data_IF_520816691741
#
_entry.id   IF_520816691741
#
_cell.length_a   1.000
_cell.length_b   1.000
_cell.length_c   1.000
_cell.angle_alpha   90.00
_cell.angle_beta   90.00
_cell.angle_gamma   90.00
#
_symmetry.space_group_name_H-M   'P 1'
#
loop_
_entity.id
_entity.type
_entity.pdbx_description
1 polymer ?
#
# COMPACT_ATOMS: atom_id res chain seq x y z
N UNK A 1 -1.25 -22.38 6.76
CA UNK A 1 -3.00 -22.68 6.05
C UNK A 1 -3.05 -20.92 6.01
N UNK A 2 -3.61 -20.64 4.78
CA UNK A 2 -3.77 -19.70 4.63
C UNK A 2 -5.65 -19.38 4.79
N UNK A 3 -6.30 -20.20 4.53
CA UNK A 3 -7.78 -20.17 4.77
C UNK A 3 -8.24 -21.27 5.36
N UNK A 4 -9.42 -21.08 5.65
CA UNK A 4 -9.96 -22.34 6.49
C UNK A 4 -11.90 -22.16 6.41
N UNK A 5 -12.36 -22.90 5.83
CA UNK A 5 -13.80 -22.99 6.06
C UNK A 5 -14.09 -21.88 5.28
N UNK A 6 -13.53 -21.23 3.95
CA UNK A 6 -13.83 -20.10 3.63
C UNK A 6 -15.60 -20.03 2.60
N UNK A 7 -16.35 -19.31 2.51
CA UNK A 7 -17.71 -19.91 1.57
C UNK A 7 -18.19 -18.00 1.20
N UNK A 8 -17.73 -17.61 0.04
CA UNK A 8 -18.05 -16.31 -0.30
C UNK A 8 -19.39 -16.47 -1.97
N UNK A 9 -19.42 -15.57 -2.21
CA UNK A 9 -20.48 -15.38 -3.33
C UNK A 9 -20.64 -14.49 -4.03
N UNK A 10 -19.80 -14.26 -4.90
CA UNK A 10 -20.45 -13.40 -6.53
C UNK A 10 -21.46 -13.06 -7.15
N UNK A 11 -21.91 -11.91 -7.13
CA UNK A 11 -22.96 -11.72 -7.64
C UNK A 11 -22.89 -11.07 -8.83
N UNK A 12 -23.83 -10.80 -9.84
CA UNK A 12 -24.11 -10.01 -11.15
C UNK A 12 -23.56 -8.62 -10.74
N UNK A 13 -22.40 -7.88 -11.43
CA UNK A 13 -22.13 -6.53 -10.95
C UNK A 13 -21.79 -6.42 -10.00
N UNK A 14 -21.06 -7.47 -9.04
CA UNK A 14 -20.74 -7.11 -7.75
C UNK A 14 -19.33 -6.73 -7.85
N UNK A 15 -18.98 -5.66 -7.20
CA UNK A 15 -17.41 -5.35 -7.17
C UNK A 15 -16.74 -5.09 -6.01
N UNK A 16 -16.20 -5.99 -5.71
CA UNK A 16 -15.49 -6.17 -4.83
C UNK A 16 -14.12 -6.14 -3.93
N UNK A 17 -13.77 -5.10 -3.17
CA UNK A 17 -12.26 -5.02 -2.84
C UNK A 17 -12.18 -5.85 -1.79
N UNK A 18 -11.16 -6.43 -1.96
CA UNK A 18 -10.33 -7.37 -1.58
C UNK A 18 -9.21 -6.98 0.10
N UNK A 19 -9.72 -6.74 1.10
CA UNK A 19 -8.27 -6.16 1.61
C UNK A 19 -8.15 -7.38 3.03
N UNK A 20 -6.64 -6.92 3.59
CA UNK A 20 -6.16 -8.12 4.77
C UNK A 20 -4.88 -7.54 4.43
N UNK A 21 -3.80 -8.36 5.66
CA UNK A 21 -2.47 -7.78 5.93
C UNK A 21 -1.45 -8.19 4.71
N UNK A 22 -0.91 -7.73 4.63
CA UNK A 22 0.59 -8.46 3.26
C UNK A 22 0.96 -10.09 3.84
N UNK A 23 0.61 -10.86 3.04
CA UNK A 23 0.76 -12.29 3.31
C UNK A 23 -0.43 -13.17 3.85
N UNK A 24 -1.63 -12.71 3.99
CA UNK A 24 -2.75 -13.30 4.14
C UNK A 24 -3.48 -13.72 3.00
N UNK A 25 -2.94 -13.95 1.72
CA UNK A 25 -3.50 -14.85 0.86
C UNK A 25 -3.94 -13.91 -0.33
N UNK A 26 -4.01 -12.81 -0.15
CA UNK A 26 -4.64 -11.98 -1.58
C UNK A 26 -4.31 -12.55 -3.01
N UNK A 27 -3.42 -11.99 -3.55
CA UNK A 27 -2.87 -12.97 -4.28
C UNK A 27 -3.22 -14.55 -4.60
N UNK A 28 -2.82 -15.42 -3.96
CA UNK A 28 -2.77 -16.65 -3.73
C UNK A 28 -4.62 -16.95 -4.15
N UNK A 29 -5.69 -15.98 -3.22
CA UNK A 29 -6.87 -16.18 -3.93
C UNK A 29 -7.16 -16.22 -5.23
N UNK A 30 -6.43 -15.31 -5.90
CA UNK A 30 -6.46 -14.90 -7.23
C UNK A 30 -5.79 -15.77 -8.00
N UNK A 31 -5.12 -16.74 -7.22
CA UNK A 31 -4.24 -17.83 -8.41
C UNK A 31 -5.29 -19.21 -8.53
N UNK A 32 -5.77 -19.37 -6.98
CA UNK A 32 -7.05 -20.29 -6.81
C UNK A 32 -8.19 -19.93 -7.98
N UNK A 33 -8.66 -18.35 -8.02
CA UNK A 33 -9.80 -18.32 -9.01
C UNK A 33 -9.40 -18.61 -10.48
N UNK A 34 -8.25 -18.01 -10.47
CA UNK A 34 -7.56 -18.40 -12.38
C UNK A 34 -7.38 -20.06 -12.13
N UNK A 35 -7.62 -20.91 -11.15
CA UNK A 35 -6.63 -22.17 -11.48
C UNK A 35 -5.44 -22.27 -11.31
N UNK A 36 -4.56 -21.81 -11.20
CA UNK A 36 -3.20 -21.57 -10.99
C UNK A 36 -3.07 -22.54 -9.77
N UNK A 37 -3.75 -22.75 -9.15
CA UNK A 37 -3.10 -23.40 -7.88
C UNK A 37 -4.53 -24.07 -7.44
N UNK A 38 -4.44 -25.05 -7.12
CA UNK A 38 -5.53 -26.02 -7.03
C UNK A 38 -5.96 -26.06 -5.06
N UNK A 39 -6.98 -25.82 -4.71
CA UNK A 39 -7.22 -25.80 -2.83
C UNK A 39 -7.11 -26.82 -2.36
N UNK A 40 -6.71 -27.29 -1.31
CA UNK A 40 -6.53 -28.39 -0.49
C UNK A 40 -7.70 -29.21 -0.56
N UNK A 41 -9.22 -28.49 -0.10
CA UNK A 41 -10.14 -28.97 -0.23
C UNK A 41 -11.51 -27.46 -0.19
N UNK A 42 -12.41 -28.45 -0.43
CA UNK A 42 -13.16 -27.22 -1.06
C UNK A 42 -13.58 -27.21 -2.78
N UNK A 43 -14.23 -26.17 -3.24
CA UNK A 43 -14.40 -25.99 -4.91
C UNK A 43 -14.28 -24.55 -5.37
N UNK A 44 -13.87 -24.20 -6.13
CA UNK A 44 -14.33 -22.95 -6.88
C UNK A 44 -15.30 -23.04 -8.04
N UNK A 45 -16.60 -22.61 -7.86
CA UNK A 45 -17.29 -23.01 -9.33
C UNK A 45 -17.62 -21.43 -9.85
N UNK A 46 -17.08 -21.81 -11.41
CA UNK A 46 -17.61 -20.72 -12.08
C UNK A 46 -18.29 -21.39 -13.35
N UNK A 47 -18.80 -20.71 -13.65
CA UNK A 47 -19.80 -20.26 -15.07
C UNK A 47 -19.01 -20.82 -16.17
N UNK A 48 -20.01 -22.04 -17.32
CA UNK A 48 -19.55 -22.08 -18.45
C UNK A 48 -19.59 -20.82 -19.38
N UNK A 49 -17.89 -20.46 -19.61
CA UNK A 49 -18.05 -19.91 -21.37
C UNK A 49 -18.01 -18.19 -20.07
N UNK A 50 -17.34 -18.21 -18.67
CA UNK A 50 -17.04 -17.27 -18.12
C UNK A 50 -15.80 -16.82 -18.73
N UNK A 51 -15.43 -15.39 -19.07
CA UNK A 51 -13.78 -14.67 -19.08
C UNK A 51 -13.75 -14.15 -17.62
N UNK A 52 -12.42 -14.71 -17.51
CA UNK A 52 -11.70 -14.05 -16.28
C UNK A 52 -10.48 -13.27 -16.83
N UNK A 53 -10.41 -12.14 -17.00
CA UNK A 53 -9.50 -11.04 -17.18
C UNK A 53 -8.68 -10.84 -15.87
N UNK A 54 -7.74 -11.11 -15.61
CA UNK A 54 -6.11 -10.90 -14.98
C UNK A 54 -5.01 -9.83 -15.46
N UNK A 55 -4.21 -9.13 -14.58
CA UNK A 55 -3.31 -8.65 -15.00
C UNK A 55 -1.67 -8.91 -14.92
N UNK A 56 -1.23 -9.54 -15.67
CA UNK A 56 -0.18 -10.41 -16.16
C UNK A 56 1.03 -9.80 -15.91
N UNK A 57 2.12 -10.88 -14.82
CA UNK A 57 3.29 -9.92 -14.68
C UNK A 57 4.48 -10.04 -15.02
N UNK A 58 4.28 -10.97 -16.09
CA UNK A 58 5.41 -11.20 -17.25
C UNK A 58 4.86 -10.33 -18.43
N UNK A 59 5.61 -9.44 -18.67
CA UNK A 59 5.58 -8.59 -20.00
C UNK A 59 5.59 -9.41 -21.38
N UNK A 60 5.00 -9.20 -22.30
CA UNK A 60 5.37 -9.55 -23.71
C UNK A 60 4.46 -9.29 -24.84
N UNK A 61 5.60 -8.51 -24.94
CA UNK A 61 4.88 -7.24 -26.18
C UNK A 61 5.27 -8.18 -27.79
N UNK A 62 4.28 -8.21 -28.69
CA UNK A 62 4.43 -8.52 -29.61
C UNK A 62 4.00 -7.62 -31.02
N UNK A 63 3.57 -6.73 -30.60
CA UNK A 63 2.75 -5.44 -31.82
C UNK A 63 4.35 -4.15 -32.10
N UNK A 64 4.68 -3.44 -32.92
CA UNK A 64 5.44 -2.42 -33.01
C UNK A 64 5.34 -1.29 -32.72
N UNK A 65 3.71 -1.30 -32.30
CA UNK A 65 3.50 0.06 -31.21
C UNK A 65 2.40 -0.39 -30.35
N UNK A 66 2.61 0.78 -29.30
CA UNK A 66 1.77 0.67 -28.21
C UNK A 66 0.33 0.80 -28.49
N UNK A 67 -0.29 1.16 -29.43
CA UNK A 67 -1.41 1.53 -29.83
C UNK A 67 -1.98 -0.13 -30.31
N UNK A 68 -1.39 -0.81 -31.66
CA UNK A 68 -1.37 -1.77 -32.12
C UNK A 68 -1.43 -3.03 -30.54
N UNK A 69 -0.74 -2.88 -29.82
CA UNK A 69 -0.87 -3.72 -28.88
C UNK A 69 -1.67 -3.70 -27.80
N UNK A 70 -1.96 -2.52 -27.66
CA UNK A 70 -3.28 -2.42 -26.99
C UNK A 70 -4.48 -3.20 -27.62
N UNK A 71 -4.48 -2.87 -28.87
CA UNK A 71 -5.79 -3.02 -29.35
C UNK A 71 -5.65 -4.40 -29.92
N UNK A 72 -4.93 -5.61 -29.74
CA UNK A 72 -4.63 -6.95 -29.43
C UNK A 72 -5.90 -7.45 -28.49
N UNK A 73 -6.56 -6.20 -27.17
CA UNK A 73 -7.48 -6.49 -26.17
C UNK A 73 -8.75 -6.08 -26.58
N UNK A 74 -8.78 -6.35 -27.92
CA UNK A 74 -10.24 -5.85 -28.36
C UNK A 74 -10.80 -7.30 -28.39
N UNK A 75 -12.60 -7.37 -28.53
CA UNK A 75 -13.21 -8.79 -28.96
C UNK A 75 -12.96 -8.54 -30.98
N UNK A 76 -13.08 -9.59 -31.40
CA UNK A 76 -12.97 -10.00 -32.57
C UNK A 76 -13.83 -8.83 -33.15
N UNK A 77 -15.15 -8.62 -32.53
CA UNK A 77 -16.31 -7.93 -33.56
C UNK A 77 -15.74 -6.40 -32.92
N UNK A 78 -15.37 -5.98 -32.54
CA UNK A 78 -14.74 -4.76 -32.36
C UNK A 78 -13.25 -4.60 -32.72
N UNK A 79 -12.89 -5.34 -33.88
CA UNK A 79 -11.45 -4.91 -33.91
C UNK A 79 -10.70 -3.75 -34.96
N UNK A 80 -11.79 -3.16 -35.20
CA UNK A 80 -11.94 -1.81 -36.05
C UNK A 80 -12.45 -0.84 -34.97
N UNK A 81 -12.44 -0.81 -33.71
CA UNK A 81 -12.95 -0.01 -32.70
C UNK A 81 -10.83 0.67 -32.50
N UNK A 82 -10.68 0.72 -32.88
CA UNK A 82 -8.89 1.30 -32.58
C UNK A 82 -8.70 2.51 -31.75
N UNK A 83 -10.14 3.73 -31.70
CA UNK A 83 -10.39 4.78 -31.10
C UNK A 83 -10.80 4.22 -29.70
N UNK A 84 -11.10 3.57 -29.51
CA UNK A 84 -11.29 2.72 -28.02
C UNK A 84 -9.67 2.13 -27.06
N UNK A 85 -8.83 1.60 -27.93
CA UNK A 85 -7.39 1.79 -27.52
C UNK A 85 -6.96 2.85 -26.94
N UNK A 86 -6.90 4.15 -28.17
CA UNK A 86 -6.63 5.43 -28.21
C UNK A 86 -7.13 5.80 -27.18
N UNK A 87 -8.34 5.84 -26.56
CA UNK A 87 -9.29 6.75 -25.38
C UNK A 87 -9.12 5.74 -23.48
N UNK A 88 -8.20 4.74 -24.13
CA UNK A 88 -7.71 3.82 -22.86
C UNK A 88 -6.15 4.19 -22.23
N UNK A 89 -5.68 4.38 -23.65
CA UNK A 89 -4.37 4.79 -23.80
C UNK A 89 -3.98 5.76 -22.83
N UNK A 90 -4.69 7.17 -23.15
CA UNK A 90 -4.84 8.71 -23.07
C UNK A 90 -5.30 8.54 -21.40
N UNK A 91 -6.31 7.87 -21.12
CA UNK A 91 -6.83 7.61 -19.35
C UNK A 91 -5.95 7.36 -18.74
N UNK A 92 -4.95 6.34 -19.21
CA UNK A 92 -3.73 5.61 -18.42
C UNK A 92 -2.54 6.84 -18.61
N UNK A 93 -2.77 7.78 -19.45
CA UNK A 93 -1.39 8.83 -19.49
C UNK A 93 -0.31 8.84 -20.45
N UNK A 94 -0.84 8.05 -21.52
CA UNK A 94 -0.02 8.48 -22.50
C UNK A 94 -0.54 9.55 -23.11
N UNK A 95 0.50 9.87 -24.86
CA UNK A 95 0.47 11.07 -25.65
C UNK A 95 -0.03 10.96 -26.95
N UNK A 96 -0.76 11.49 -27.41
CA UNK A 96 -0.99 11.05 -29.07
C UNK A 96 0.94 10.80 -29.77
N UNK A 97 1.67 11.34 -29.62
CA UNK A 97 3.08 11.03 -29.79
C UNK A 97 3.57 9.36 -29.44
N UNK A 98 2.72 9.18 -28.67
CA UNK A 98 3.42 7.77 -28.20
C UNK A 98 2.95 6.74 -28.98
N UNK A 99 1.33 6.72 -29.36
CA UNK A 99 1.05 6.12 -29.60
C UNK A 99 1.45 4.99 -30.80
N UNK A 100 2.27 5.70 -31.56
CA UNK A 100 3.15 5.41 -32.41
C UNK A 100 4.49 4.66 -31.77
N UNK A 101 4.90 4.66 -31.05
CA UNK A 101 6.28 3.78 -30.22
C UNK A 101 6.18 2.54 -29.55
N UNK A 102 7.39 2.37 -29.82
CA UNK A 102 7.44 0.71 -29.49
C UNK A 102 7.47 0.53 -28.15
N UNK A 103 6.53 -0.82 -27.65
CA UNK A 103 6.46 -1.10 -26.04
C UNK A 103 7.88 -0.94 -25.35
N UNK A 104 8.67 -1.53 -25.57
CA UNK A 104 10.30 -1.41 -25.52
C UNK A 104 10.89 -0.06 -24.83
N UNK A 105 10.00 0.85 -25.74
CA UNK A 105 10.75 2.05 -25.17
C UNK A 105 10.27 2.63 -24.31
N UNK A 106 9.74 1.96 -23.38
CA UNK A 106 8.81 2.84 -21.79
C UNK A 106 9.12 2.30 -20.73
N UNK A 107 9.34 2.87 -19.84
CA UNK A 107 9.38 2.45 -18.68
C UNK A 107 8.40 1.37 -17.91
N UNK A 108 9.38 0.32 -17.43
CA UNK A 108 8.38 -1.01 -16.63
C UNK A 108 7.03 -0.52 -16.10
N UNK A 109 7.14 0.61 -15.45
CA UNK A 109 5.94 0.98 -14.97
C UNK A 109 4.47 1.55 -16.09
N UNK A 110 5.05 1.76 -17.25
CA UNK A 110 4.29 2.28 -18.78
C UNK A 110 3.96 1.32 -19.38
N UNK A 111 5.14 0.14 -19.38
CA UNK A 111 4.90 -1.31 -19.77
C UNK A 111 3.55 -1.70 -19.28
N UNK A 112 3.43 -1.73 -17.66
CA UNK A 112 2.27 -2.12 -17.11
C UNK A 112 1.08 -1.63 -17.82
N UNK A 113 1.30 -0.43 -17.67
CA UNK A 113 0.04 0.65 -18.16
C UNK A 113 -0.57 -0.17 -19.69
N UNK A 114 0.53 -0.55 -20.55
CA UNK A 114 -0.04 -0.74 -22.07
C UNK A 114 -0.78 -2.30 -21.49
N UNK A 115 -0.16 -3.06 -21.13
CA UNK A 115 -0.95 -4.58 -20.71
C UNK A 115 -2.16 -4.41 -20.09
N UNK A 116 -1.92 -3.72 -18.82
CA UNK A 116 -3.86 -2.85 -18.62
C UNK A 116 -4.44 -2.47 -19.29
N UNK A 117 -3.98 -1.48 -20.01
CA UNK A 117 -5.14 -0.98 -21.35
C UNK A 117 -5.48 -2.28 -22.27
N UNK A 118 -4.78 -3.78 -22.44
CA UNK A 118 -4.84 -4.45 -23.04
C UNK A 118 -5.97 -5.19 -22.44
N UNK A 119 -5.85 -5.62 -21.16
CA UNK A 119 -6.98 -6.26 -20.22
C UNK A 119 -8.06 -5.05 -20.27
N UNK A 120 -8.35 -4.03 -20.21
CA UNK A 120 -9.88 -2.82 -19.92
C UNK A 120 -10.47 -3.31 -21.36
N UNK A 121 -9.56 -3.16 -22.54
CA UNK A 121 -9.93 -3.73 -23.90
C UNK A 121 -10.85 -5.47 -24.25
N UNK A 122 -10.87 -5.89 -23.51
CA UNK A 122 -11.20 -7.44 -23.79
C UNK A 122 -12.17 -7.52 -22.77
N UNK A 123 -12.79 -7.10 -22.58
CA UNK A 123 -14.15 -6.79 -21.91
C UNK A 123 -14.30 -8.18 -21.27
N UNK A 124 -13.98 -8.65 -20.33
CA UNK A 124 -14.12 -9.91 -19.31
C UNK A 124 -15.64 -10.05 -18.54
N UNK A 125 -15.76 -10.82 -17.96
CA UNK A 125 -16.90 -11.08 -17.46
C UNK A 125 -16.64 -10.81 -15.83
N UNK A 126 -15.64 -11.03 -15.43
CA UNK A 126 -15.20 -10.98 -13.84
C UNK A 126 -13.42 -10.54 -14.36
N UNK A 127 -13.55 -9.10 -13.77
CA UNK A 127 -11.70 -8.36 -13.78
C UNK A 127 -11.33 -8.61 -12.46
N UNK A 128 -10.47 -9.01 -12.52
CA UNK A 128 -9.28 -9.41 -10.96
C UNK A 128 -7.89 -8.64 -11.14
N UNK A 129 -8.37 -7.45 -10.76
CA UNK A 129 -6.44 -6.71 -10.65
C UNK A 129 -6.14 -6.53 -9.13
N UNK A 130 -4.91 -6.94 -9.26
CA UNK A 130 -4.21 -6.69 -8.21
C UNK A 130 -3.18 -5.47 -7.84
N UNK A 131 -3.16 -4.86 -7.32
CA UNK A 131 -2.69 -2.93 -7.51
C UNK A 131 -2.52 -2.70 -8.28
N UNK A 132 -3.80 -2.36 -9.03
CA UNK A 132 -3.42 -1.77 -10.59
C UNK A 132 -3.06 -0.14 -10.43
N UNK A 133 -3.20 0.53 -9.30
CA UNK A 133 -2.97 1.72 -9.06
C UNK A 133 -1.14 2.28 -8.79
N UNK A 134 -0.29 1.08 -8.53
CA UNK A 134 0.80 1.01 -8.46
C UNK A 134 1.63 1.67 -9.86
N UNK A 135 1.98 2.43 -10.17
CA UNK A 135 2.71 3.00 -11.48
C UNK A 135 1.90 3.84 -11.95
N UNK A 136 0.76 4.57 -11.53
CA UNK A 136 -0.13 5.31 -12.04
C UNK A 136 -0.16 7.16 -11.38
N UNK A 137 -0.11 8.08 -11.98
CA UNK A 137 0.04 9.07 -11.35
C UNK A 137 -1.57 9.70 -10.51
N UNK A 138 -1.80 10.72 -10.21
CA UNK A 138 -2.85 10.76 -9.45
C UNK A 138 -4.32 10.84 -10.75
N UNK A 139 -3.73 11.39 -11.93
CA UNK A 139 -4.89 11.99 -12.77
C UNK A 139 -5.25 10.64 -13.55
N UNK A 140 -3.99 9.45 -13.56
CA UNK A 140 -4.53 8.18 -14.11
C UNK A 140 -5.32 7.12 -13.07
N UNK A 141 -5.03 7.06 -11.62
CA UNK A 141 -5.87 6.86 -10.89
C UNK A 141 -7.23 7.38 -10.70
N UNK A 142 -7.40 8.40 -11.12
CA UNK A 142 -8.85 8.82 -11.36
C UNK A 142 -9.69 8.59 -12.36
N UNK A 143 -9.16 8.52 -13.53
CA UNK A 143 -9.85 8.13 -14.89
C UNK A 143 -10.28 6.78 -14.46
N UNK A 144 -8.55 5.64 -14.30
CA UNK A 144 -9.29 4.18 -13.89
C UNK A 144 -10.74 4.04 -13.28
N UNK A 145 -10.37 5.08 -11.88
CA UNK A 145 -11.62 4.85 -10.38
C UNK A 145 -12.96 4.85 -11.65
N UNK A 146 -12.98 5.67 -12.18
CA UNK A 146 -14.08 6.01 -13.65
C UNK A 146 -14.42 4.96 -14.58
N UNK A 147 -13.69 4.93 -14.76
CA UNK A 147 -13.65 3.34 -15.72
C UNK A 147 -14.16 1.95 -14.93
N UNK A 148 -13.61 1.81 -13.92
CA UNK A 148 -14.10 0.54 -13.65
C UNK A 148 -15.32 0.73 -11.85
N UNK A 149 -15.15 2.09 -12.29
CA UNK A 149 -16.90 1.93 -11.74
C UNK A 149 -18.64 1.69 -12.67
N UNK A 150 -18.09 1.94 -14.08
CA UNK A 150 -18.84 1.99 -15.02
C UNK A 150 -18.66 0.64 -15.71
N UNK A 151 -17.45 -0.26 -14.84
CA UNK A 151 -17.54 -1.20 -15.80
C UNK A 151 -18.84 -2.04 -15.60
N UNK A 152 -19.28 -3.23 -16.84
CA UNK A 152 -20.54 -3.64 -16.66
C UNK A 152 -20.40 -5.38 -15.68
N UNK A 153 -19.14 -5.72 -16.04
CA UNK A 153 -19.03 -7.41 -15.49
C UNK A 153 -18.96 -7.23 -13.76
N UNK A 154 -18.49 -8.04 -12.98
CA UNK A 154 -17.87 -8.44 -11.76
C UNK A 154 -16.60 -7.94 -11.80
N UNK A 155 -16.12 -7.54 -11.39
CA UNK A 155 -14.61 -7.30 -10.09
C UNK A 155 -14.50 -7.31 -8.60
N UNK A 156 -12.79 -8.18 -8.94
CA UNK A 156 -12.33 -7.99 -7.46
C UNK A 156 -11.35 -7.45 -7.45
N UNK A 157 -10.95 -6.37 -6.86
CA UNK A 157 -10.41 -5.25 -6.66
C UNK A 157 -8.98 -5.60 -5.52
N UNK A 158 -7.61 -5.72 -5.31
CA UNK A 158 -6.94 -5.46 -4.39
C UNK A 158 -6.19 -4.46 -4.58
N UNK A 159 -6.18 -3.31 -3.80
CA UNK A 159 -5.61 -1.74 -3.51
C UNK A 159 -5.46 -2.21 -2.13
N UNK A 160 -4.04 -1.03 -1.96
CA UNK A 160 -3.74 -0.54 -0.74
C UNK A 160 -4.44 0.88 -0.31
N UNK A 161 -4.95 1.56 -1.57
CA UNK A 161 -5.55 3.03 -1.29
C UNK A 161 -6.99 2.53 -1.06
N UNK A 162 -7.33 3.45 -0.04
CA UNK A 162 -8.73 3.50 0.36
C UNK A 162 -9.72 4.14 -0.22
N UNK A 163 -9.47 5.47 -0.18
CA UNK A 163 -10.33 6.57 -1.48
C UNK A 163 -10.41 5.84 -2.70
N UNK A 164 -9.40 5.19 -3.39
CA UNK A 164 -9.51 4.40 -4.77
C UNK A 164 -10.62 3.50 -4.29
N UNK A 165 -10.08 2.02 -3.42
CA UNK A 165 -11.11 1.06 -3.47
C UNK A 165 -12.30 1.52 -3.11
N UNK A 166 -12.81 2.44 -2.19
CA UNK A 166 -13.86 3.05 -1.56
C UNK A 166 -14.91 3.39 -2.70
N UNK A 167 -14.07 4.42 -3.60
CA UNK A 167 -15.06 4.72 -4.39
C UNK A 167 -14.85 3.84 -5.87
N UNK A 168 -14.93 2.75 -6.27
CA UNK A 168 -14.86 1.69 -7.44
C UNK A 168 -15.51 0.63 -6.91
N UNK A 169 -15.64 0.19 -5.41
CA UNK A 169 -16.28 -1.03 -5.07
C UNK A 169 -17.77 -0.37 -4.45
N UNK A 170 -18.20 -1.69 -4.33
CA UNK A 170 -19.86 -1.83 -3.82
C UNK A 170 -19.88 -3.51 -2.66
N UNK A 171 -18.69 -3.32 -2.36
CA UNK A 171 -18.85 -4.75 -1.10
C UNK A 171 -17.12 -4.57 -1.15
N UNK A 172 -16.98 -4.95 0.33
CA UNK A 172 -15.75 -5.26 0.98
C UNK A 172 -15.29 -6.71 1.37
N UNK A 173 -14.67 -7.75 0.85
CA UNK A 173 -14.16 -8.89 1.71
C UNK A 173 -12.86 -8.87 2.24
N UNK A 174 -12.99 -8.89 3.53
CA UNK A 174 -11.73 -9.01 4.35
C UNK A 174 -11.08 -10.14 4.97
N UNK A 175 -10.02 -10.36 4.62
CA UNK A 175 -9.09 -11.94 5.17
C UNK A 175 -8.96 -11.44 6.28
N UNK A 176 -9.15 -12.12 7.53
CA UNK A 176 -8.96 -12.32 8.96
C UNK A 176 -9.18 -13.22 9.34
N UNK A 177 -7.74 -13.97 9.99
CA UNK A 177 -7.58 -15.29 10.53
C UNK A 177 -8.00 -16.15 9.59
N UNK A 178 -7.22 -16.48 8.85
CA UNK A 178 -7.69 -17.14 8.05
C UNK A 178 -8.97 -17.79 7.41
N UNK A 179 -10.05 -16.10 7.34
CA UNK A 179 -11.40 -16.25 7.34
C UNK A 179 -11.36 -15.08 6.22
N UNK A 180 -12.42 -15.30 5.15
CA UNK A 180 -12.85 -14.40 4.31
C UNK A 180 -14.48 -13.85 4.48
N UNK A 181 -14.62 -12.48 4.92
CA UNK A 181 -15.91 -12.08 5.67
C UNK A 181 -15.90 -11.43 4.85
N UNK A 182 -17.60 -11.13 3.73
CA UNK A 182 -18.19 -10.21 2.54
C UNK A 182 -18.80 -9.23 3.63
N UNK A 183 -18.68 -8.07 3.19
CA UNK A 183 -19.57 -6.84 3.98
C UNK A 183 -19.95 -6.01 2.63
N UNK A 184 -21.44 -5.65 2.90
CA UNK A 184 -21.93 -4.52 1.86
C UNK A 184 -21.56 -2.99 2.36
N UNK A 185 -20.75 -1.87 1.44
CA UNK A 185 -20.06 -1.22 1.54
C UNK A 185 -18.35 -0.76 1.49
N UNK A 186 -18.17 0.37 1.70
CA UNK A 186 -16.54 0.53 1.89
C UNK A 186 -15.75 0.16 3.03
N UNK A 187 -14.55 0.25 2.86
CA UNK A 187 -13.44 -0.39 3.69
C UNK A 187 -13.69 -0.14 5.41
N UNK A 188 -13.63 1.42 5.59
CA UNK A 188 -14.00 2.10 7.00
C UNK A 188 -15.20 1.14 7.47
N UNK A 189 -16.44 0.50 7.16
CA UNK A 189 -17.39 -0.11 7.40
C UNK A 189 -17.38 -1.83 7.67
N UNK A 190 -16.49 -2.11 7.13
CA UNK A 190 -15.72 -3.59 6.83
C UNK A 190 -14.89 -3.83 7.78
N UNK A 191 -13.97 -2.80 8.40
CA UNK A 191 -13.07 -3.11 9.19
C UNK A 191 -14.14 -2.87 10.75
N UNK A 192 -14.66 -1.76 11.25
CA UNK A 192 -15.06 -1.67 12.24
C UNK A 192 -15.93 -2.70 12.83
N UNK A 193 -16.73 -3.32 11.51
CA UNK A 193 -17.39 -4.82 11.70
C UNK A 193 -16.81 -6.19 12.25
N UNK A 194 -15.45 -5.98 11.47
CA UNK A 194 -14.25 -7.00 12.10
C UNK A 194 -14.03 -6.54 13.70
N UNK A 195 -13.40 -5.32 13.72
CA UNK A 195 -13.37 -5.00 15.14
C UNK A 195 -14.39 -5.74 16.20
N UNK A 196 -15.52 -5.04 16.09
CA UNK A 196 -16.81 -5.17 16.90
C UNK A 196 -16.68 -7.38 17.14
N UNK A 197 -16.82 -7.88 15.74
CA UNK A 197 -16.34 -9.36 15.82
C UNK A 197 -15.76 -10.14 16.72
N UNK A 198 -14.15 -9.22 16.80
CA UNK A 198 -13.27 -9.65 17.50
C UNK A 198 -13.28 -9.20 19.12
N UNK A 199 -14.19 -8.47 19.51
CA UNK A 199 -14.60 -7.91 20.66
C UNK A 199 -15.25 -8.87 21.17
N UNK A 200 -16.36 -8.67 20.65
CA UNK A 200 -17.55 -10.19 20.95
C UNK A 200 -16.84 -11.24 21.38
N UNK A 201 -15.96 -11.99 20.29
CA UNK A 201 -15.34 -13.16 20.31
C UNK A 201 -14.32 -13.32 21.52
N UNK A 202 -13.54 -11.77 22.55
CA UNK A 202 -13.05 -11.78 23.13
C UNK A 202 -13.84 -11.92 24.60
N UNK A 203 -14.83 -11.14 24.40
CA UNK A 203 -15.66 -11.39 25.60
C UNK A 203 -16.64 -12.50 25.91
N UNK A 204 -16.80 -13.29 24.95
CA UNK A 204 -17.63 -14.15 24.98
C UNK A 204 -16.50 -15.57 25.44
N UNK A 205 -15.52 -15.65 25.00
CA UNK A 205 -14.13 -16.08 25.83
C UNK A 205 -13.86 -16.30 27.06
N UNK A 206 -14.01 -14.86 27.32
CA UNK A 206 -13.55 -14.81 28.84
C UNK A 206 -14.89 -15.03 29.74
N UNK A 207 -15.94 -15.10 29.25
CA UNK A 207 -17.29 -15.59 29.97
C UNK A 207 -16.93 -17.34 29.99
N UNK A 208 -16.63 -17.50 29.18
CA UNK A 208 -16.83 -19.29 29.02
C UNK A 208 -15.75 -19.43 29.95
N UNK A 209 -14.30 -18.93 29.61
CA UNK A 209 -13.56 -19.37 30.82
C UNK A 209 -13.75 -19.40 32.15
N UNK A 210 -13.93 -18.17 32.71
CA UNK A 210 -14.88 -17.83 33.86
C UNK A 210 -16.01 -19.22 34.14
N UNK A 211 -16.83 -19.57 33.39
CA UNK A 211 -17.40 -20.91 33.37
C UNK A 211 -16.72 -21.72 33.43
N UNK A 212 -15.77 -22.23 33.26
CA UNK A 212 -14.94 -23.16 33.07
C UNK A 212 -14.40 -23.20 34.25
N UNK A 213 -13.24 -22.26 34.80
CA UNK A 213 -12.67 -22.49 35.99
C UNK A 213 -13.70 -22.44 37.23
N UNK A 214 -14.36 -21.50 37.25
CA UNK A 214 -15.60 -22.02 38.25
C UNK A 214 -16.23 -23.58 38.21
N UNK A 215 -16.81 -24.22 36.73
CA UNK A 215 -17.06 -25.65 36.86
C UNK A 215 -15.65 -26.54 37.67
N UNK A 216 -14.71 -26.39 36.84
CA UNK A 216 -13.09 -26.93 37.76
C UNK A 216 -12.94 -26.77 38.92
N UNK A 217 -13.18 -25.75 39.38
CA UNK A 217 -13.03 -25.55 40.91
C UNK A 217 -14.14 -26.25 41.51
N UNK A 218 -15.69 -26.21 41.39
CA UNK A 218 -16.16 -26.73 42.36
C UNK A 218 -16.04 -28.71 41.82
N UNK A 219 -15.80 -28.84 40.75
CA UNK A 219 -15.25 -30.77 40.13
C UNK A 219 -13.91 -30.76 41.56
N UNK A 220 -12.99 -30.50 41.26
CA UNK A 220 -12.02 -30.25 42.41
C UNK A 220 -12.19 -30.20 44.15
N UNK A 221 -13.10 -29.39 43.94
CA UNK A 221 -13.55 -29.36 45.38
C UNK A 221 -14.29 -30.50 45.89
N UNK A 222 -15.61 -30.60 45.20
CA UNK A 222 -16.43 -31.90 45.59
C UNK A 222 -16.48 -33.64 45.07
N UNK A 223 -14.73 -33.81 44.20
CA UNK A 223 -14.77 -34.80 43.89
C UNK A 223 -14.43 -35.75 44.69
N UNK A 224 -14.31 -36.04 45.49
CA UNK A 224 -13.95 -37.58 46.97
C UNK A 224 -15.06 -37.35 47.61
N UNK A 225 -15.93 -36.46 47.53
CA UNK A 225 -17.54 -36.56 48.33
C UNK A 225 -18.50 -37.33 47.41
N UNK A 226 -18.88 -38.63 48.00
CA UNK A 226 -19.85 -39.58 47.30
C UNK A 226 -21.10 -38.98 47.41
N UNK A 227 -21.82 -38.04 48.36
CA UNK A 227 -22.77 -37.28 48.61
C UNK A 227 -23.54 -36.13 46.91
N UNK A 228 -22.13 -36.00 46.48
CA UNK A 228 -22.28 -34.61 45.63
C UNK A 228 -21.57 -35.76 44.49
N UNK A 229 -21.17 -37.06 44.08
CA UNK A 229 -21.01 -37.67 43.06
C UNK A 229 -21.62 -37.09 41.50
N UNK A 230 -22.99 -37.39 41.39
CA UNK A 230 -23.84 -36.98 40.22
C UNK A 230 -23.87 -35.75 40.16
N UNK A 231 -23.31 -34.63 40.62
CA UNK A 231 -23.66 -33.17 40.82
C UNK A 231 -22.26 -32.75 39.94
N UNK A 232 -21.16 -33.70 40.27
CA UNK A 232 -19.97 -33.43 39.99
C UNK A 232 -20.00 -33.99 38.53
N UNK A 233 -20.55 -34.87 38.33
CA UNK A 233 -20.82 -35.51 36.87
C UNK A 233 -21.46 -34.67 36.11
N UNK A 234 -22.60 -34.28 36.39
CA UNK A 234 -23.27 -33.27 35.40
C UNK A 234 -22.30 -31.87 35.34
N UNK A 235 -21.65 -31.53 36.14
CA UNK A 235 -20.20 -30.49 35.83
C UNK A 235 -19.33 -31.10 34.55
N UNK A 236 -19.07 -32.01 34.81
CA UNK A 236 -17.91 -33.03 33.85
C UNK A 236 -19.11 -32.79 32.44
N UNK A 237 -19.76 -33.19 32.34
CA UNK A 237 -20.91 -33.45 30.84
C UNK A 237 -20.80 -32.15 30.70
N UNK A 238 -21.08 -30.97 31.35
CA UNK A 238 -21.67 -29.68 30.93
C UNK A 238 -19.87 -29.49 30.39
N UNK A 239 -18.78 -29.34 31.01
CA UNK A 239 -17.50 -29.23 30.31
C UNK A 239 -16.85 -29.45 28.97
N UNK A 240 -17.04 -30.68 28.70
CA UNK A 240 -16.89 -31.35 28.01
C UNK A 240 -17.94 -31.21 26.64
N UNK A 241 -19.16 -30.15 26.88
CA UNK A 241 -19.94 -29.64 25.72
C UNK A 241 -19.79 -28.08 25.60
N UNK A 242 -19.41 -27.48 26.18
CA UNK A 242 -18.46 -26.18 26.03
C UNK A 242 -17.43 -26.29 25.18
N UNK A 243 -17.93 -25.34 24.11
CA UNK A 243 -16.82 -25.34 23.21
C UNK A 243 -15.37 -24.57 23.33
N UNK A 244 -14.41 -24.88 23.22
CA UNK A 244 -13.10 -24.40 23.65
C UNK A 244 -13.10 -23.38 22.10
N UNK A 245 -12.97 -22.15 22.39
CA UNK A 245 -12.91 -21.09 22.06
C UNK A 245 -11.53 -20.50 21.99
N UNK A 246 -10.83 -21.02 20.67
CA UNK A 246 -9.50 -20.41 20.56
C UNK A 246 -9.08 -19.15 20.54
N UNK A 247 -8.06 -18.84 21.58
CA UNK A 247 -6.91 -17.88 21.92
C UNK A 247 -6.72 -17.08 20.18
N UNK A 248 -7.72 -15.70 20.49
CA UNK A 248 -7.17 -14.96 19.26
C UNK A 248 -5.75 -14.80 19.81
N UNK A 249 -4.70 -15.44 18.73
CA UNK A 249 -3.43 -14.46 18.86
C UNK A 249 -3.41 -13.08 18.50
N UNK A 250 -2.65 -12.44 19.34
CA UNK A 250 -2.66 -10.72 19.75
C UNK A 250 -2.48 -10.17 18.10
N UNK A 251 -2.82 -9.21 17.33
CA UNK A 251 -2.55 -9.09 16.39
C UNK A 251 -1.69 -7.18 16.92
N UNK A 252 0.09 -7.58 16.53
CA UNK A 252 0.60 -6.62 17.05
C UNK A 252 0.15 -5.34 16.37
N UNK A 253 -0.24 -4.40 17.02
CA UNK A 253 -0.13 -2.84 16.17
C UNK A 253 1.16 -2.71 15.66
N UNK A 254 1.03 -2.10 14.44
CA UNK A 254 1.96 -1.50 14.00
C UNK A 254 1.92 0.17 14.15
N UNK A 255 3.05 0.06 15.33
CA UNK A 255 3.27 1.24 16.14
C UNK A 255 4.74 2.32 14.96
N UNK A 256 4.32 3.22 14.19
CA UNK A 256 5.40 3.64 13.40
C UNK A 256 6.02 4.94 14.46
N UNK A 257 6.92 5.13 14.88
CA UNK A 257 7.45 5.94 15.60
C UNK A 257 8.80 6.69 15.19
N UNK A 258 8.48 7.95 14.07
CA UNK A 258 9.89 8.78 13.83
C UNK A 258 10.65 9.33 14.93
N UNK A 259 11.59 9.37 14.85
CA UNK A 259 12.99 9.98 15.86
C UNK A 259 12.71 11.39 15.69
N UNK A 260 12.85 12.79 16.41
CA UNK A 260 13.29 13.26 16.17
C UNK A 260 14.43 14.11 16.78
N UNK A 261 14.72 14.97 15.82
CA UNK A 261 16.41 15.53 15.95
C UNK A 261 15.87 17.02 16.66
N UNK A 262 15.97 17.46 17.90
CA UNK A 262 15.50 19.38 18.36
C UNK A 262 16.23 20.22 16.95
N UNK A 263 15.34 20.90 16.80
CA UNK A 263 15.91 21.97 15.64
C UNK A 263 15.50 23.41 16.45
N UNK A 264 16.25 24.63 16.86
CA UNK A 264 15.71 25.76 17.25
C UNK A 264 15.50 26.67 16.46
N UNK A 265 16.21 26.81 14.56
CA UNK A 265 16.44 27.62 13.90
C UNK A 265 15.04 27.75 13.00
N UNK A 266 14.43 28.43 12.43
CA UNK A 266 13.30 28.37 11.10
C UNK A 266 13.40 27.64 10.20
N UNK A 267 14.30 28.06 9.69
CA UNK A 267 14.21 27.45 8.55
C UNK A 267 15.49 25.99 8.24
N UNK A 268 15.33 25.08 7.43
CA UNK A 268 15.90 23.91 7.38
C UNK A 268 16.38 24.11 5.97
N UNK A 269 15.99 24.20 5.04
CA UNK A 269 16.79 24.28 3.60
C UNK A 269 16.33 25.54 2.71
N UNK A 270 16.84 25.92 1.91
CA UNK A 270 16.82 26.98 0.95
C UNK A 270 17.63 26.99 -0.12
N UNK A 271 15.92 26.60 -1.13
CA UNK A 271 16.47 26.64 -2.60
C UNK A 271 16.49 28.24 -3.82
N UNK A 272 17.09 28.22 -4.20
CA UNK A 272 17.44 29.92 -4.89
C UNK A 272 17.39 29.46 -6.10
N UNK A 273 16.76 29.74 -6.86
CA UNK A 273 16.96 30.10 -8.26
C UNK A 273 17.33 28.51 -8.97
N UNK A 274 16.75 27.04 -8.24
CA UNK A 274 17.20 26.25 -8.59
C UNK A 274 16.54 25.45 -9.72
N UNK A 275 17.47 24.90 -11.22
CA UNK A 275 17.09 24.41 -12.25
C UNK A 275 18.30 23.10 -12.34
N UNK A 276 17.56 22.43 -12.80
CA UNK A 276 17.67 20.94 -12.71
C UNK A 276 17.43 19.78 -13.90
N UNK A 277 18.18 19.07 -14.85
CA UNK A 277 17.84 18.13 -16.14
C UNK A 277 19.02 17.23 -16.10
N UNK A 278 18.77 15.76 -16.79
CA UNK A 278 19.99 14.81 -17.03
C UNK A 278 20.60 15.60 -18.12
N UNK A 279 20.05 16.60 -18.57
CA UNK A 279 21.03 17.30 -19.98
C UNK A 279 20.31 18.41 -19.89
N UNK A 280 21.05 19.70 -20.11
CA UNK A 280 21.81 20.80 -20.59
C UNK A 280 20.29 21.31 -21.09
N UNK A 281 19.95 20.73 -22.48
CA UNK A 281 18.79 21.10 -23.52
C UNK A 281 17.30 20.58 -22.55
N UNK A 282 17.41 19.30 -21.88
CA UNK A 282 16.25 18.62 -21.30
C UNK A 282 15.95 19.06 -19.83
N UNK A 283 15.51 20.25 -18.93
CA UNK A 283 15.83 20.65 -18.34
C UNK A 283 13.81 20.29 -17.24
N UNK A 284 13.94 19.34 -16.22
CA UNK A 284 13.36 19.07 -15.78
C UNK A 284 11.95 19.56 -14.67
N UNK A 285 12.82 21.03 -14.14
CA UNK A 285 12.23 22.25 -13.29
C UNK A 285 13.46 23.21 -13.46
N UNK A 286 13.10 24.09 -13.70
CA UNK A 286 13.80 25.59 -13.84
C UNK A 286 13.05 26.83 -12.72
N UNK A 287 13.94 28.07 -12.09
CA UNK A 287 13.89 28.41 -11.72
C UNK A 287 12.96 28.28 -10.32
N UNK A 288 12.88 27.53 -9.67
CA UNK A 288 12.77 26.81 -8.47
C UNK A 288 13.07 27.55 -7.59
N UNK A 289 12.08 28.45 -6.38
CA UNK A 289 12.36 28.86 -5.54
C UNK A 289 11.29 28.37 -4.18
N UNK A 290 12.53 27.56 -3.05
CA UNK A 290 11.61 26.81 -2.06
C UNK A 290 12.46 27.29 -0.77
N UNK A 291 11.68 27.43 0.02
CA UNK A 291 12.25 27.16 1.61
C UNK A 291 11.48 26.64 2.22
N UNK A 292 11.92 25.55 2.93
CA UNK A 292 11.53 24.31 3.83
C UNK A 292 11.59 24.84 5.24
N UNK A 293 10.57 25.00 6.13
CA UNK A 293 10.71 25.33 7.34
C UNK A 293 10.50 24.49 8.42
N UNK A 294 11.05 24.64 10.11
CA UNK A 294 10.80 23.68 10.50
C UNK A 294 9.49 22.29 10.82
N UNK A 295 8.66 22.95 10.71
CA UNK A 295 7.38 22.07 10.68
C UNK A 295 6.57 21.93 9.52
N UNK A 296 6.85 22.50 8.07
CA UNK A 296 5.96 22.51 7.09
C UNK A 296 5.92 21.29 6.26
N UNK A 297 4.89 21.37 5.93
CA UNK A 297 4.26 19.89 5.69
C UNK A 297 4.11 19.63 4.07
N UNK A 298 4.90 19.38 2.98
CA UNK A 298 5.11 19.87 1.92
C UNK A 298 4.22 18.63 1.41
N UNK A 299 3.87 19.05 -0.02
CA UNK A 299 3.86 17.84 -0.98
C UNK A 299 3.54 17.90 -2.19
N UNK A 300 4.52 16.80 -2.75
CA UNK A 300 4.78 16.93 -4.38
C UNK A 300 3.84 16.08 -5.18
N UNK A 301 3.09 17.02 -6.11
CA UNK A 301 2.14 16.34 -7.31
C UNK A 301 2.28 16.22 -8.34
N UNK A 302 1.84 16.08 -9.09
CA UNK A 302 2.20 15.79 -10.79
C UNK A 302 2.29 14.50 -11.62
N UNK A 303 2.35 14.48 -12.90
CA UNK A 303 2.42 12.91 -13.76
C UNK A 303 3.85 12.04 -13.91
N UNK A 304 3.49 11.31 -13.98
CA UNK A 304 4.90 10.34 -14.10
C UNK A 304 5.88 10.60 -14.35
N UNK A 305 7.31 10.53 -14.25
CA UNK A 305 8.38 10.85 -15.17
C UNK A 305 8.68 12.45 -15.41
N UNK A 306 7.98 13.65 -14.41
CA UNK A 306 8.41 15.30 -14.51
C UNK A 306 9.45 15.55 -13.66
N UNK A 307 9.76 14.56 -13.13
CA UNK A 307 11.19 15.07 -12.08
C UNK A 307 10.96 15.01 -10.44
N UNK A 308 9.54 14.88 -9.85
CA UNK A 308 9.33 14.30 -8.56
C UNK A 308 10.50 13.65 -7.73
N UNK A 309 10.72 12.77 -7.89
CA UNK A 309 11.91 12.30 -7.28
C UNK A 309 13.11 12.62 -7.42
N UNK A 310 13.63 13.39 -8.77
CA UNK A 310 14.31 13.82 -8.96
C UNK A 310 14.77 14.89 -7.96
N UNK A 311 13.70 15.87 -8.13
CA UNK A 311 13.56 17.01 -7.22
C UNK A 311 13.85 16.58 -5.51
N UNK A 312 13.61 15.72 -5.10
CA UNK A 312 14.05 15.32 -3.36
C UNK A 312 15.50 14.80 -3.68
N UNK A 313 15.75 13.80 -4.55
CA UNK A 313 17.34 13.58 -4.70
C UNK A 313 18.38 14.69 -4.73
N UNK A 314 17.49 15.88 -6.06
CA UNK A 314 18.80 17.32 -5.57
C UNK A 314 18.43 17.91 -3.85
N UNK A 315 17.42 18.28 -3.51
CA UNK A 315 17.15 18.49 -2.55
C UNK A 315 18.14 17.66 -0.96
N UNK A 316 18.14 16.27 -1.16
CA UNK A 316 18.81 15.75 -0.28
C UNK A 316 20.71 15.65 -0.66
N UNK A 317 20.68 16.34 -1.70
CA UNK A 317 22.06 16.94 -1.91
C UNK A 317 23.00 15.37 -2.70
N UNK A 318 21.58 14.44 -2.84
CA UNK A 318 22.53 13.84 -3.74
C UNK A 318 22.59 13.82 -5.18
N UNK A 319 21.99 14.93 -5.81
CA UNK A 319 22.60 15.34 -7.19
C UNK A 319 22.94 17.22 -7.29
N UNK A 320 23.74 17.37 -7.60
CA UNK A 320 24.38 18.90 -8.23
C UNK A 320 23.08 19.30 -8.98
N UNK A 321 22.51 20.56 -8.86
CA UNK A 321 21.85 21.82 -9.69
C UNK A 321 22.74 22.14 -10.57
N UNK A 322 21.72 22.14 -11.94
CA UNK A 322 22.54 23.38 -12.86
C UNK A 322 23.17 24.13 -12.80
N UNK A 323 21.89 24.99 -11.83
CA UNK A 323 22.36 25.99 -11.91
C UNK A 323 21.26 26.54 -10.53
N UNK A 324 21.70 27.87 -9.87
CA UNK A 324 20.64 27.97 -8.36
C UNK A 324 21.58 27.86 -7.25
N UNK A 325 20.97 27.90 -6.38
CA UNK A 325 21.75 27.73 -4.83
C UNK A 325 20.75 26.82 -3.87
N UNK A 326 21.14 25.87 -3.19
CA UNK A 326 21.35 25.18 -2.34
C UNK A 326 21.43 24.98 -1.04
N UNK A 327 21.05 25.77 -0.08
CA UNK A 327 21.48 26.17 1.33
C UNK A 327 20.58 25.21 2.55
N UNK A 328 21.84 24.32 3.08
CA UNK A 328 20.66 23.41 4.19
C UNK A 328 21.62 23.96 4.95
N UNK A 329 21.14 24.58 6.63
CA UNK A 329 21.30 24.50 8.05
C UNK A 329 21.77 23.56 8.92
N UNK A 330 23.41 24.14 9.43
CA UNK A 330 24.09 22.69 9.77
C UNK A 330 23.27 22.24 10.73
N UNK A 331 22.62 22.00 11.44
CA UNK A 331 21.73 21.44 12.08
C UNK A 331 20.43 20.72 11.72
N UNK A 332 20.65 20.65 10.51
CA UNK A 332 19.70 20.08 9.44
C UNK A 332 19.75 18.25 9.63
N UNK A 333 18.92 17.77 10.21
CA UNK A 333 19.33 15.72 9.94
C UNK A 333 18.57 15.70 9.36
N UNK A 334 18.72 14.82 8.05
CA UNK A 334 17.76 14.81 7.16
C UNK A 334 17.15 13.17 7.22
N UNK A 335 16.15 12.56 6.79
CA UNK A 335 15.51 11.17 6.52
C UNK A 335 15.07 11.10 5.39
N UNK A 336 16.10 10.17 4.33
CA UNK A 336 15.50 10.69 3.05
C UNK A 336 14.85 8.91 2.36
N UNK A 337 13.79 8.82 2.20
CA UNK A 337 13.17 7.48 1.53
C UNK A 337 12.99 7.66 0.29
N UNK A 338 13.93 7.23 -0.40
CA UNK A 338 13.94 7.29 -2.27
C UNK A 338 14.44 6.27 -2.76
N UNK A 339 14.01 5.95 -4.00
CA UNK A 339 14.06 4.20 -4.91
C UNK A 339 16.05 4.71 -5.02
N UNK A 340 16.37 5.41 -4.91
CA UNK A 340 18.19 5.22 -5.23
C UNK A 340 18.52 4.85 -3.72
N UNK A 341 17.85 4.88 -2.95
CA UNK A 341 18.39 5.09 -1.30
C UNK A 341 18.19 3.34 -1.39
N UNK A 342 17.63 2.57 -1.74
CA UNK A 342 17.13 1.15 -1.28
C UNK A 342 18.60 0.63 -2.16
N UNK A 343 18.98 0.93 -2.97
CA UNK A 343 20.65 0.12 -3.77
C UNK A 343 21.81 0.45 -2.75
N UNK A 344 21.76 1.40 -1.62
CA UNK A 344 22.74 1.52 -0.39
C UNK A 344 22.57 0.89 0.38
N UNK A 345 21.41 -0.52 0.56
CA UNK A 345 21.58 -1.41 1.71
C UNK A 345 22.70 -2.07 1.26
N UNK A 346 23.33 -2.42 2.28
CA UNK A 346 24.58 -3.35 1.76
C UNK A 346 23.77 -4.58 2.32
N UNK A 347 24.31 -5.65 0.78
CA UNK A 347 23.53 -6.69 0.81
C UNK A 347 24.21 -8.01 1.57
N UNK A 348 25.03 -8.23 2.29
CA UNK A 348 25.58 -8.77 3.28
C UNK A 348 25.30 -8.67 4.42
N UNK A 349 24.69 -7.75 5.21
CA UNK A 349 23.60 -7.27 6.46
C UNK A 349 22.71 -8.25 6.63
N UNK A 350 22.03 -8.36 7.56
CA UNK A 350 20.90 -8.47 7.81
C UNK A 350 20.00 -7.22 8.37
N UNK A 351 18.38 -7.75 8.00
CA UNK A 351 17.85 -6.39 7.96
C UNK A 351 18.00 -5.80 10.01
N UNK A 352 18.19 -6.49 10.91
CA UNK A 352 18.16 -6.17 12.15
C UNK A 352 19.53 -5.60 12.14
N UNK A 353 20.55 -5.68 11.45
CA UNK A 353 22.09 -4.91 11.44
C UNK A 353 21.99 -3.53 10.83
N UNK A 354 21.16 -3.74 9.69
CA UNK A 354 20.80 -2.58 8.70
C UNK A 354 20.45 -1.22 9.65
N UNK A 355 19.33 -1.65 10.16
CA UNK A 355 18.35 -1.09 11.33
C UNK A 355 19.75 -0.47 12.57
N UNK A 356 20.42 -1.37 13.07
CA UNK A 356 21.25 -0.98 14.45
C UNK A 356 22.23 -0.52 13.85
N UNK A 357 22.65 -0.24 12.56
CA UNK A 357 24.01 0.33 11.84
C UNK A 357 23.51 1.74 12.04
N UNK A 358 22.09 2.36 11.59
CA UNK A 358 21.88 3.34 11.81
C UNK A 358 21.76 4.59 12.57
N UNK A 359 21.73 3.54 13.89
CA UNK A 359 21.67 4.50 15.29
C UNK A 359 22.26 3.57 16.48
N UNK A 360 23.15 3.74 16.76
CA UNK A 360 24.11 2.58 17.86
C UNK A 360 23.43 3.10 19.05
N UNK A 361 22.86 3.79 19.65
CA UNK A 361 22.04 4.40 20.50
C UNK A 361 21.26 3.43 20.89
N UNK A 362 20.16 2.96 20.05
CA UNK A 362 19.24 1.83 20.21
C UNK A 362 19.74 0.76 20.77
N UNK A 363 19.03 0.63 21.26
CA UNK A 363 18.95 -1.23 22.55
C UNK A 363 18.25 -2.11 21.40
N UNK A 364 18.69 -3.40 21.71
CA UNK A 364 18.51 -4.72 20.43
C UNK A 364 16.71 -4.40 20.88
N UNK A 365 16.54 -4.70 21.76
CA UNK A 365 14.79 -4.71 22.27
C UNK A 365 14.20 -3.67 21.01
N UNK A 366 14.65 -2.30 21.17
CA UNK A 366 14.48 -1.13 20.40
C UNK A 366 14.35 -1.42 18.58
N UNK A 367 15.37 -1.75 18.01
CA UNK A 367 15.60 -2.49 17.07
C UNK A 367 15.17 -4.00 16.32
N UNK A 368 14.73 -4.47 17.28
CA UNK A 368 13.93 -5.67 17.14
C UNK A 368 12.23 -4.93 17.01
N UNK A 369 11.88 -4.25 17.70
CA UNK A 369 11.19 -3.27 17.41
C UNK A 369 10.29 -3.08 15.95
N UNK A 370 11.53 -2.04 15.57
CA UNK A 370 11.42 -1.59 14.19
C UNK A 370 11.46 -2.51 13.25
N UNK A 371 12.25 -3.42 13.49
CA UNK A 371 11.70 -4.65 12.81
C UNK A 371 10.64 -5.31 12.42
N UNK A 372 10.04 -5.48 13.87
CA UNK A 372 8.37 -5.70 13.80
C UNK A 372 7.67 -5.08 12.85
N UNK A 373 7.48 -4.06 13.59
CA UNK A 373 6.64 -2.96 12.58
C UNK A 373 6.86 -2.90 11.37
N UNK A 374 8.30 -3.56 10.94
CA UNK A 374 8.62 -3.68 9.46
C UNK A 374 8.54 -4.74 8.94
N UNK A 375 7.59 -5.42 9.86
CA UNK A 375 7.02 -6.87 9.49
C UNK A 375 8.30 -7.81 9.22
N UNK A 376 9.20 -7.75 9.78
CA UNK A 376 10.41 -8.98 10.16
C UNK A 376 10.93 -9.18 11.58
N UNK A 377 9.66 -10.16 12.07
CA UNK A 377 9.24 -10.27 13.19
C UNK A 377 10.43 -11.64 13.22
N UNK A 378 10.78 -12.01 14.68
CA UNK A 378 11.43 -13.35 14.82
C UNK A 378 12.61 -13.35 14.00
N UNK A 379 12.60 -14.58 13.40
CA UNK A 379 13.73 -14.90 12.20
C UNK A 379 14.25 -13.91 11.67
N UNK A 380 12.91 -13.54 10.79
CA UNK A 380 12.78 -12.46 9.36
C UNK A 380 14.12 -11.53 9.87
N UNK A 381 13.98 -10.61 10.71
CA UNK A 381 14.62 -9.96 10.82
C UNK A 381 16.50 -10.35 10.92
N UNK A 382 16.50 -11.37 10.64
CA UNK A 382 18.38 -12.01 10.34
C UNK A 382 18.23 -12.60 8.93
N UNK A 383 17.10 -12.38 7.96
CA UNK A 383 16.74 -12.28 6.69
C UNK A 383 18.61 -11.51 6.02
N UNK A 384 19.34 -11.94 5.29
CA UNK A 384 20.43 -11.11 4.57
C UNK A 384 19.26 -10.10 3.74
N UNK A 385 19.85 -8.87 3.11
CA UNK A 385 19.31 -7.89 2.44
C UNK A 385 19.35 -8.55 0.93
N UNK A 386 20.38 -9.12 0.77
CA UNK A 386 20.68 -9.89 -0.63
C UNK A 386 19.46 -11.04 -0.73
N UNK A 387 19.02 -11.38 -0.11
CA UNK A 387 17.63 -12.22 -0.27
C UNK A 387 16.37 -11.81 -0.07
N UNK A 388 16.19 -10.27 0.11
CA UNK A 388 14.78 -9.83 0.18
C UNK A 388 14.74 -9.40 -1.33
N UNK A 389 13.31 -9.68 -1.52
CA UNK A 389 12.62 -8.83 -2.39
C UNK A 389 12.49 -7.60 -2.74
N UNK A 390 11.78 -6.95 -3.36
CA UNK A 390 12.36 -5.61 -3.44
C UNK A 390 11.46 -4.69 -2.68
N UNK A 391 10.12 -4.85 -2.10
CA UNK A 391 8.92 -4.44 -1.38
C UNK A 391 9.96 -4.64 0.01
N UNK A 392 10.34 -5.99 0.81
CA UNK A 392 10.96 -6.23 1.66
C UNK A 392 12.21 -4.99 2.32
N UNK A 393 13.17 -4.41 0.77
CA UNK A 393 14.04 -3.73 0.83
C UNK A 393 13.96 -2.25 1.34
N UNK A 394 12.50 -1.97 0.46
CA UNK A 394 11.74 -0.83 0.88
C UNK A 394 11.64 -0.73 2.40
N UNK A 395 10.59 -1.75 2.60
CA UNK A 395 10.69 -1.72 4.51
C UNK A 395 11.61 -1.30 5.33
N UNK A 396 13.01 -2.46 4.97
CA UNK A 396 14.45 -2.56 5.46
C UNK A 396 14.64 -0.97 5.42
N UNK A 397 14.39 -0.11 4.77
CA UNK A 397 15.15 1.56 4.15
C UNK A 397 13.85 1.81 5.51
N UNK A 398 12.83 2.27 5.03
CA UNK A 398 11.59 2.89 5.95
C UNK A 398 11.83 2.61 7.47
N UNK A 399 12.58 1.33 8.00
CA UNK A 399 12.86 0.92 9.28
C UNK A 399 14.10 1.56 9.48
N UNK A 400 15.52 1.70 8.72
CA UNK A 400 16.39 2.59 8.88
C UNK A 400 15.96 4.53 9.12
N UNK A 401 14.75 4.88 8.34
CA UNK A 401 14.65 6.07 8.94
C UNK A 401 13.87 6.61 10.03
N UNK A 402 12.87 5.74 10.71
CA UNK A 402 12.38 5.26 12.08
C UNK A 402 13.32 5.47 12.96
N UNK A 403 14.92 4.45 13.08
CA UNK A 403 15.78 4.31 13.57
C UNK A 403 16.62 5.85 13.43
N UNK A 404 16.54 7.10 12.41
CA UNK A 404 17.64 7.89 12.74
C UNK A 404 16.41 9.08 13.03
N UNK A 405 17.19 9.88 14.47
CA UNK A 405 17.06 10.99 14.28
C UNK A 405 16.73 12.27 13.44
N UNK A 406 15.63 12.61 12.97
CA UNK A 406 15.56 13.56 11.70
C UNK A 406 14.71 14.56 12.48
N UNK A 407 14.93 15.73 11.04
CA UNK A 407 13.99 17.31 11.62
C UNK A 407 13.27 17.75 10.27
N UNK A 408 14.19 16.88 9.30
CA UNK A 408 13.18 16.93 8.24
C UNK A 408 13.47 15.59 7.25
N UNK A 409 11.90 15.23 7.15
CA UNK A 409 11.89 13.84 5.87
C UNK A 409 11.54 14.21 4.76
N UNK A 410 12.18 13.69 4.13
CA UNK A 410 11.82 13.53 2.77
C UNK A 410 11.56 12.19 2.31
N UNK A 411 9.94 11.93 1.75
CA UNK A 411 9.33 10.62 1.29
C UNK A 411 8.99 10.28 0.22
N UNK A 412 9.57 9.39 -1.00
CA UNK A 412 9.48 9.11 -2.22
C UNK A 412 8.63 8.07 -2.46
N UNK A 413 7.29 8.26 -2.53
CA UNK A 413 5.92 6.98 -2.22
C UNK A 413 6.09 6.14 -1.24
N UNK A 414 6.16 6.20 0.22
CA UNK A 414 6.30 5.51 1.24
C UNK A 414 5.50 4.84 1.45
N UNK A 415 4.26 4.95 0.97
CA UNK A 415 2.89 4.17 0.86
C UNK A 415 3.38 2.90 0.35
N UNK A 416 4.19 3.08 -0.79
CA UNK A 416 4.33 1.81 -1.66
C UNK A 416 4.84 0.29 -0.66
N UNK A 417 3.89 -0.81 -1.28
CA UNK A 417 4.35 -2.03 -0.41
C UNK A 417 3.86 -1.67 0.88
N UNK A 418 3.12 -0.92 1.67
CA UNK A 418 2.14 -1.45 3.04
C UNK A 418 1.29 -1.60 2.55
N UNK A 419 0.50 -2.73 3.30
CA UNK A 419 -1.14 -2.71 3.36
C UNK A 419 -1.69 -1.30 4.02
N UNK A 420 -2.95 -1.19 3.69
CA UNK A 420 -3.90 -0.77 4.81
C UNK A 420 -4.12 0.14 6.24
N UNK A 421 -3.60 -1.29 6.78
CA UNK A 421 -3.38 -0.80 8.68
C UNK A 421 -2.04 0.06 8.77
N UNK A 422 -0.61 -0.56 7.82
CA UNK A 422 0.73 0.19 7.63
C UNK A 422 0.13 1.32 7.53
N UNK A 423 -0.55 2.02 6.25
CA UNK A 423 -0.54 3.43 5.48
C UNK A 423 -0.94 4.03 7.03
N UNK A 424 -2.26 3.96 7.46
CA UNK A 424 -2.87 4.72 8.26
C UNK A 424 -2.17 4.85 9.47
N UNK A 425 -1.21 3.90 10.21
CA UNK A 425 -0.19 3.60 11.04
C UNK A 425 0.82 5.02 10.67
N UNK A 426 1.28 4.93 9.55
CA UNK A 426 2.23 5.70 8.79
C UNK A 426 2.07 6.77 8.88
N UNK A 427 0.43 7.57 8.07
CA UNK A 427 -0.15 8.56 8.65
C UNK A 427 -0.42 9.55 10.03
N UNK A 428 -0.61 8.38 10.70
CA UNK A 428 -0.69 8.80 12.38
C UNK A 428 0.26 9.73 12.78
N UNK A 429 1.91 8.37 12.39
CA UNK A 429 3.04 8.52 12.64
C UNK A 429 3.32 9.95 11.79
N UNK A 430 2.96 10.05 10.73
CA UNK A 430 3.73 11.94 9.99
C UNK A 430 3.11 12.56 10.84
N UNK A 431 1.80 12.78 10.80
CA UNK A 431 0.90 14.15 11.54
C UNK A 431 1.24 14.68 12.58
N UNK A 432 1.78 13.57 13.63
CA UNK A 432 2.69 13.50 15.14
C UNK A 432 3.69 14.02 15.16
N UNK A 433 4.69 13.91 13.57
CA UNK A 433 6.00 14.14 13.44
C UNK A 433 6.25 15.85 13.78
N UNK A 434 7.41 15.87 14.74
CA UNK A 434 7.57 17.34 14.90
C UNK A 434 8.10 18.10 14.10
N UNK A 435 9.21 17.30 13.23
CA UNK A 435 9.66 18.24 11.98
C UNK A 435 9.15 18.56 10.87
N UNK A 436 9.79 19.09 9.70
CA UNK A 436 8.98 19.20 8.60
C UNK A 436 9.39 17.74 7.57
N UNK A 437 7.80 17.79 6.81
CA UNK A 437 8.02 16.78 6.01
C UNK A 437 8.14 17.23 3.98
N UNK A 438 8.48 16.66 3.71
CA UNK A 438 8.62 16.74 2.32
C UNK A 438 8.14 15.35 1.58
N UNK A 439 6.79 15.30 1.05
CA UNK A 439 6.26 14.07 0.70
C UNK A 439 5.81 13.86 -1.12
N UNK A 440 6.64 12.93 -2.00
CA UNK A 440 5.61 12.61 -3.36
C UNK A 440 5.09 11.31 -2.87
N UNK A 441 3.93 11.69 -2.96
CA UNK A 441 2.86 10.21 -3.13
C UNK A 441 1.69 10.47 -4.50
N UNK A 442 1.01 9.47 -4.58
CA UNK A 442 -0.06 9.36 -5.63
C UNK A 442 -1.40 9.25 -4.55
N UNK A 443 -1.32 8.49 -3.33
CA UNK A 443 -2.48 8.51 -2.45
C UNK A 443 -2.93 9.88 -1.81
N UNK A 444 -4.23 9.98 -2.37
CA UNK A 444 -4.70 11.31 -2.02
C UNK A 444 -5.33 11.25 -0.10
N UNK A 445 -5.30 10.21 0.34
CA UNK A 445 -5.86 10.41 1.83
C UNK A 445 -4.33 11.02 2.40
N UNK A 446 -3.08 10.39 2.35
CA UNK A 446 -1.92 10.82 2.56
C UNK A 446 -2.18 12.25 2.01
N UNK A 447 -2.66 12.97 0.89
CA UNK A 447 -2.09 14.22 0.08
C UNK A 447 -3.18 15.30 1.36
N UNK A 448 -4.58 14.63 1.39
CA UNK A 448 -5.79 15.18 2.07
C UNK A 448 -4.86 15.87 4.05
N UNK A 449 -4.46 14.35 4.39
CA UNK A 449 -4.10 14.46 5.83
C UNK A 449 -3.09 15.44 5.71
N UNK A 450 -1.76 15.22 5.24
CA UNK A 450 -0.83 15.68 5.64
C UNK A 450 -0.20 16.86 4.75
N UNK A 451 -0.90 17.25 3.58
CA UNK A 451 -0.69 18.45 3.23
C UNK A 451 -0.95 20.03 3.16
N UNK A 452 -0.31 21.02 3.93
CA UNK A 452 -0.67 22.45 4.01
C UNK A 452 0.15 23.37 2.59
N UNK A 453 1.29 22.80 2.04
CA UNK A 453 2.07 22.71 0.93
C UNK A 453 2.27 22.43 0.04
N UNK A 454 1.84 23.16 -1.40
CA UNK A 454 2.15 21.97 -2.45
C UNK A 454 2.69 22.21 -3.79
N UNK A 455 3.77 21.41 -3.92
CA UNK A 455 4.77 21.67 -5.14
C UNK A 455 4.32 20.92 -6.03
N UNK A 456 3.76 21.69 -7.28
CA UNK A 456 3.10 21.00 -8.37
C UNK A 456 4.14 21.43 -9.61
N UNK A 457 3.89 19.79 -10.13
CA UNK A 457 4.42 19.87 -11.47
C UNK A 457 4.00 19.58 -12.86
N UNK A 458 3.56 20.72 -13.54
CA UNK A 458 2.61 20.78 -14.96
C UNK A 458 3.43 21.67 -15.77
N UNK A 459 3.17 21.14 -16.97
CA UNK A 459 3.69 20.90 -18.74
C UNK A 459 5.03 22.02 -17.73
N UNK A 460 6.26 21.46 -17.51
CA UNK A 460 7.40 21.67 -17.73
C UNK A 460 7.89 22.95 -16.67
N UNK A 461 7.08 23.61 -15.77
CA UNK A 461 6.83 24.30 -15.21
C UNK A 461 6.59 23.47 -13.61
N UNK A 462 7.18 24.38 -12.29
CA UNK A 462 7.42 23.44 -11.03
C UNK A 462 6.63 25.64 -10.17
N UNK A 463 5.69 24.51 -9.60
CA UNK A 463 4.84 26.30 -8.56
C UNK A 463 4.77 25.40 -7.47
N UNK A 464 4.51 26.09 -6.56
CA UNK A 464 4.72 26.17 -5.26
C UNK A 464 2.89 27.02 -4.53
N UNK A 465 2.07 26.30 -3.61
CA UNK A 465 1.65 26.91 -3.21
C UNK A 465 1.10 26.45 -1.89
N UNK A 466 1.03 27.67 -1.09
CA UNK A 466 0.26 27.62 0.42
C UNK A 466 -0.83 27.22 0.62
N UNK A 467 -1.20 26.14 0.29
CA UNK A 467 -2.79 25.51 0.65
C UNK A 467 -2.11 24.15 0.43
N UNK A 468 -3.53 23.53 1.18
CA UNK A 468 -3.90 22.47 1.33
C UNK A 468 -4.43 21.72 -0.13
N UNK A 469 -4.41 20.22 0.17
CA UNK A 469 -5.34 19.66 -1.04
C UNK A 469 -6.27 19.68 -1.72
N UNK A 470 -7.69 19.92 -1.17
CA UNK A 470 -8.78 19.83 -1.14
C UNK A 470 -8.72 21.66 -1.85
N UNK A 471 -8.24 22.40 -0.75
CA UNK A 471 -8.29 23.89 -1.76
C UNK A 471 -7.62 24.04 -2.65
N UNK A 472 -6.24 23.52 -2.80
CA UNK A 472 -5.89 23.51 -4.15
C UNK A 472 -6.93 23.18 -5.44
N UNK A 473 -7.57 21.54 -5.48
CA UNK A 473 -8.35 21.25 -6.35
C UNK A 473 -9.77 21.86 -6.31
N UNK A 474 -10.19 22.45 -5.77
CA UNK A 474 -11.05 23.66 -5.57
C UNK A 474 -11.03 24.66 -6.38
N UNK A 475 -9.36 25.13 -6.50
CA UNK A 475 -8.92 26.27 -6.98
C UNK A 475 -8.61 25.58 -9.02
N UNK A 476 -8.56 25.03 -8.98
CA UNK A 476 -8.57 23.88 -10.54
C UNK A 476 -9.62 23.50 -10.72
N UNK A 477 -10.34 22.67 -10.08
CA UNK A 477 -11.54 22.22 -10.94
C UNK A 477 -12.75 23.34 -11.38
#
# INVERSE_FOLDING_TARGET
ELFTDVTFQMNAGDRLGLVGRNGHGKSTLFKLILGEEEPDSGQITIPRNYRIGHLEQHLHFTQPTILAEAALGLPEEEAHSIYKAEAILFGLGFSQADLEKAPQEFSGGFQIRINLAKLLLSDPNLLLLDEPTNYLDITSVRWIARFLTNFKGELILISHDRDFMDSVTTHTAVIHRQKIRKFEGGTTKAYAQIILEDEIHEKTRANEDRKRAHAEAFINRFRAQASKAKMVQSRIKMLERLPKLDDLAAIESLDFEFRHAPFAAKTLLEARDLSFGYAADHLLFRHLNLSINARDRIAVIGNNGKGKSTLLNVLSGGLKPLTGELKAHPDMKLGYFGQTNIQRLDPKLTVEQEIENTNPALTRTQVRNICGTMMFGGDLALKKVSVLSGGEKSRTLLGKILAHPSNLLLLDEPNNHLDMESIDALIESLENFPGALLIVTHNEGILRALATKLIVFHRGKVDVFDTGYDEFLEKIG
#
